data_IF_309056813302
#
_entry.id   IF_309056813302
#
_cell.length_a   1.000
_cell.length_b   1.000
_cell.length_c   1.000
_cell.angle_alpha   90.00
_cell.angle_beta   90.00
_cell.angle_gamma   90.00
#
_symmetry.space_group_name_H-M   'P 1'
#
loop_
_entity.id
_entity.type
_entity.pdbx_description
1 polymer ?
#
# COMPACT_ATOMS: atom_id res chain seq x y z
N UNK A 1 -19.54 -2.13 -21.78
CA UNK A 1 -18.66 -0.82 -21.00
C UNK A 1 -18.68 -1.22 -19.35
N UNK A 2 -17.11 -1.41 -19.32
CA UNK A 2 -16.74 -2.02 -17.58
C UNK A 2 -17.92 -0.98 -16.84
N UNK A 3 -17.94 -1.05 -15.68
CA UNK A 3 -18.53 -0.42 -14.27
C UNK A 3 -17.65 -0.23 -13.18
N UNK A 4 -17.85 0.66 -12.62
CA UNK A 4 -17.10 0.85 -11.40
C UNK A 4 -17.60 1.37 -10.05
N UNK A 5 -17.43 0.34 -9.68
CA UNK A 5 -17.78 0.29 -8.33
C UNK A 5 -17.05 0.50 -7.10
N UNK A 6 -17.58 1.45 -5.95
CA UNK A 6 -16.68 2.36 -5.46
C UNK A 6 -16.47 1.19 -3.81
N UNK A 7 -15.25 1.10 -3.88
CA UNK A 7 -15.18 -0.07 -2.63
C UNK A 7 -14.90 0.95 -1.22
N UNK A 8 -13.95 2.02 -1.47
CA UNK A 8 -14.11 3.26 -0.68
C UNK A 8 -13.73 4.39 -1.00
N UNK A 9 -14.47 5.09 -0.17
CA UNK A 9 -14.40 6.39 -0.40
C UNK A 9 -13.57 7.38 0.59
N UNK A 10 -12.23 8.02 -0.34
CA UNK A 10 -10.86 8.23 0.16
C UNK A 10 -11.66 9.53 0.75
N UNK A 11 -10.76 10.60 1.82
CA UNK A 11 -10.99 12.02 1.82
C UNK A 11 -10.47 13.07 0.65
N UNK A 12 -11.12 13.88 -0.02
CA UNK A 12 -10.66 14.93 -1.00
C UNK A 12 -9.38 15.49 -0.51
N UNK A 13 -8.33 15.73 -1.40
CA UNK A 13 -7.22 16.96 -1.61
C UNK A 13 -7.33 17.82 -2.04
N UNK A 14 -7.03 19.07 -1.57
CA UNK A 14 -7.12 20.42 -1.54
C UNK A 14 -5.96 21.44 -1.94
N UNK A 15 -6.05 21.51 -3.39
CA UNK A 15 -4.91 22.45 -3.44
C UNK A 15 -3.62 21.57 -3.81
N UNK A 16 -2.24 21.40 -3.69
CA UNK A 16 -1.24 21.17 -3.35
C UNK A 16 -0.79 20.81 -2.13
N UNK A 17 -1.34 19.10 -2.40
CA UNK A 17 -1.33 18.41 -0.90
C UNK A 17 -0.93 16.66 -1.38
N UNK A 18 -1.37 16.01 -0.64
CA UNK A 18 -0.89 14.74 -0.26
C UNK A 18 -1.79 13.90 0.59
N UNK A 19 -2.61 13.12 0.04
CA UNK A 19 -3.82 11.75 0.54
C UNK A 19 -3.07 11.61 1.96
N UNK A 20 -4.04 11.41 2.88
CA UNK A 20 -3.54 10.52 4.05
C UNK A 20 -3.44 8.87 3.30
N UNK A 21 -2.80 8.14 3.99
CA UNK A 21 -2.31 7.43 3.64
C UNK A 21 -3.50 5.74 3.41
N UNK A 22 -3.65 5.16 2.54
CA UNK A 22 -4.49 4.24 1.73
C UNK A 22 -4.03 2.88 1.36
N UNK A 23 -4.57 2.04 2.35
CA UNK A 23 -4.46 0.34 2.32
C UNK A 23 -5.17 0.20 1.04
N UNK A 24 -4.57 -0.26 -0.10
CA UNK A 24 -5.31 -1.06 -0.99
C UNK A 24 -5.78 -2.57 -0.86
N UNK A 25 -7.01 -2.16 -1.44
CA UNK A 25 -7.74 -3.50 -1.58
C UNK A 25 -7.97 -3.77 -3.17
N UNK A 26 -8.67 -3.22 -4.09
CA UNK A 26 -8.72 -3.68 -4.91
C UNK A 26 -7.23 -3.46 -6.24
N UNK A 27 -6.84 -2.11 -5.60
CA UNK A 27 -5.77 -1.86 -6.67
C UNK A 27 -5.86 -1.16 -7.88
N UNK A 28 -7.45 -0.63 -7.55
CA UNK A 28 -7.66 0.64 -8.44
C UNK A 28 -7.97 1.86 -7.74
N UNK A 29 -7.14 3.11 -8.23
CA UNK A 29 -7.98 4.15 -7.61
C UNK A 29 -8.31 5.29 -8.66
N UNK A 30 -9.52 5.79 -8.34
CA UNK A 30 -10.38 6.67 -9.16
C UNK A 30 -10.34 8.16 -8.43
N UNK A 31 -9.31 9.36 -9.47
CA UNK A 31 -8.97 10.28 -9.01
C UNK A 31 -9.81 11.16 -10.07
N UNK A 32 -10.26 12.79 -9.13
CA UNK A 32 -11.12 13.30 -10.07
C UNK A 32 -10.93 14.62 -9.75
N UNK A 33 -10.12 15.50 -10.51
CA UNK A 33 -10.31 16.60 -9.80
C UNK A 33 -11.46 17.84 -9.95
N UNK A 34 -11.92 18.78 -9.37
CA UNK A 34 -12.91 19.25 -9.37
C UNK A 34 -12.65 20.97 -9.24
N UNK A 35 -13.16 22.22 -9.89
CA UNK A 35 -12.71 22.98 -9.85
C UNK A 35 -11.53 23.37 -10.46
N UNK A 36 -10.64 22.56 -11.23
CA UNK A 36 -9.48 23.10 -11.86
C UNK A 36 -8.66 21.82 -12.27
N UNK A 37 -8.01 21.77 -13.08
CA UNK A 37 -6.84 20.64 -13.61
C UNK A 37 -6.20 20.46 -12.61
N UNK A 38 -5.10 19.05 -12.58
CA UNK A 38 -4.74 18.74 -11.64
C UNK A 38 -3.63 18.23 -12.39
N UNK A 39 -1.91 17.75 -11.47
CA UNK A 39 -0.88 16.58 -11.81
C UNK A 39 -0.97 16.18 -10.33
N UNK A 40 -1.59 14.65 -10.81
CA UNK A 40 -1.58 13.69 -9.81
C UNK A 40 -0.22 12.81 -9.56
N UNK A 41 0.15 12.45 -8.49
CA UNK A 41 1.01 10.66 -8.49
C UNK A 41 0.73 9.65 -7.51
N UNK A 42 0.63 8.77 -7.96
CA UNK A 42 0.51 7.80 -6.87
C UNK A 42 1.95 6.93 -6.18
N UNK A 43 1.92 6.80 -5.32
CA UNK A 43 2.94 5.66 -4.48
C UNK A 43 3.37 5.68 -3.32
N UNK A 44 4.12 5.50 -2.67
CA UNK A 44 4.57 5.29 -1.19
C UNK A 44 4.90 6.54 -0.26
N UNK A 45 5.00 7.32 -1.89
CA UNK A 45 5.92 8.71 -1.12
C UNK A 45 5.70 9.90 -2.40
N UNK A 46 4.51 9.38 -3.00
CA UNK A 46 4.57 10.75 -4.17
C UNK A 46 4.51 11.95 -3.99
N UNK A 47 5.47 12.88 -4.65
CA UNK A 47 5.61 14.27 -4.99
C UNK A 47 4.91 14.76 -6.46
N UNK A 48 4.00 14.94 -6.47
CA UNK A 48 3.16 16.10 -7.62
C UNK A 48 3.74 17.04 -8.08
N UNK A 49 4.44 17.13 -9.63
CA UNK A 49 5.01 17.88 -10.37
C UNK A 49 4.04 18.25 -11.69
N UNK A 50 4.30 19.41 -12.10
CA UNK A 50 4.18 19.88 -13.43
C UNK A 50 5.07 19.10 -14.62
N UNK A 51 5.92 18.62 -14.19
CA UNK A 51 6.61 18.03 -15.37
C UNK A 51 6.84 16.37 -15.21
N UNK A 52 6.69 15.46 -14.40
CA UNK A 52 6.94 14.30 -14.43
C UNK A 52 5.44 13.37 -14.00
N UNK A 53 4.58 14.33 -13.27
CA UNK A 53 2.90 13.69 -12.77
C UNK A 53 1.94 14.08 -13.83
N UNK A 54 1.35 12.78 -13.71
CA UNK A 54 0.00 12.59 -14.79
C UNK A 54 -0.96 14.32 -14.41
N UNK A 55 -1.21 14.31 -16.42
CA UNK A 55 -1.87 15.95 -15.80
C UNK A 55 -3.59 14.86 -16.09
N UNK A 56 -4.50 15.32 -15.29
CA UNK A 56 -6.02 14.90 -15.02
C UNK A 56 -6.23 16.46 -15.49
N UNK A 57 -7.47 16.77 -16.15
CA UNK A 57 -8.16 17.09 -16.63
C UNK A 57 -9.43 17.53 -15.48
N UNK A 58 -10.04 18.66 -15.30
CA UNK A 58 -10.95 18.88 -14.58
C UNK A 58 -12.19 18.26 -14.75
N UNK A 59 -12.86 17.86 -14.15
CA UNK A 59 -14.21 16.92 -14.17
C UNK A 59 -13.85 15.66 -14.67
N UNK A 60 -12.79 15.56 -15.27
CA UNK A 60 -12.21 13.74 -15.58
C UNK A 60 -11.72 12.85 -14.82
N UNK A 61 -12.80 12.14 -14.80
CA UNK A 61 -12.13 10.80 -14.07
C UNK A 61 -11.10 10.23 -14.57
N UNK A 62 -9.78 9.70 -13.82
CA UNK A 62 -8.80 9.31 -14.27
C UNK A 62 -8.53 8.27 -12.94
N UNK A 63 -8.39 6.57 -14.03
CA UNK A 63 -8.47 5.70 -13.12
C UNK A 63 -6.63 5.17 -12.92
N UNK A 64 -6.04 4.89 -11.98
CA UNK A 64 -4.67 4.43 -11.55
C UNK A 64 -5.08 3.27 -11.22
N UNK A 65 -3.91 2.30 -11.76
CA UNK A 65 -3.59 0.61 -11.66
C UNK A 65 -2.33 0.94 -10.74
N UNK A 66 -2.38 0.28 -9.43
CA UNK A 66 -1.63 0.26 -8.49
C UNK A 66 -1.57 -0.90 -7.95
N UNK A 67 0.23 -2.20 -7.85
CA UNK A 67 -0.21 -3.30 -8.14
C UNK A 67 -0.54 -3.08 -5.98
N UNK A 68 -1.64 -4.10 -6.07
CA UNK A 68 -1.85 -4.99 -4.66
C UNK A 68 -0.93 -5.95 -4.39
N UNK A 69 -0.37 -5.25 -3.02
CA UNK A 69 -0.03 -6.54 -3.07
C UNK A 69 0.03 -6.23 -1.43
N UNK A 70 -1.01 -7.62 -1.15
CA UNK A 70 -1.26 -8.30 0.32
C UNK A 70 -1.34 -9.73 0.89
N UNK A 71 -0.67 -10.18 1.76
CA UNK A 71 -0.24 -11.12 1.88
C UNK A 71 -0.28 -11.85 3.08
N UNK A 72 -0.86 -13.40 3.52
CA UNK A 72 -0.73 -13.82 5.03
C UNK A 72 0.69 -13.93 5.17
N UNK A 73 0.71 -13.87 6.57
CA UNK A 73 1.90 -14.15 7.33
C UNK A 73 1.88 -15.97 7.70
N UNK A 74 3.12 -16.15 7.32
CA UNK A 74 3.36 -17.48 8.25
C UNK A 74 3.91 -17.43 9.52
N UNK A 75 4.94 -16.71 9.88
CA UNK A 75 5.88 -16.68 10.91
C UNK A 75 6.15 -15.38 11.26
N UNK A 76 6.25 -14.77 12.30
CA UNK A 76 6.95 -13.23 12.55
C UNK A 76 8.08 -13.54 13.31
N UNK A 77 9.07 -13.14 13.49
CA UNK A 77 10.22 -12.92 14.54
C UNK A 77 10.50 -11.37 14.74
N UNK A 78 10.64 -11.04 16.08
CA UNK A 78 10.48 -9.52 16.64
C UNK A 78 11.71 -9.61 17.21
N UNK A 79 12.33 -8.57 16.97
CA UNK A 79 13.52 -7.86 17.91
C UNK A 79 13.40 -6.44 17.88
N UNK A 80 14.17 -5.52 18.57
CA UNK A 80 14.26 -4.51 19.27
C UNK A 80 13.68 -3.46 18.35
N UNK A 81 14.32 -3.20 17.03
CA UNK A 81 13.64 -2.04 15.87
C UNK A 81 13.57 -3.05 14.72
N UNK A 82 13.25 -3.96 14.76
CA UNK A 82 12.94 -4.87 13.52
C UNK A 82 11.89 -5.88 13.61
N UNK A 83 10.65 -5.86 13.03
CA UNK A 83 10.17 -7.42 13.19
C UNK A 83 10.25 -7.75 11.49
N UNK A 84 10.51 -9.19 11.51
CA UNK A 84 10.40 -9.66 10.10
C UNK A 84 9.38 -11.04 10.12
N UNK A 85 8.43 -10.82 9.20
CA UNK A 85 7.63 -11.30 8.94
C UNK A 85 8.18 -12.54 7.25
N UNK A 86 7.96 -14.16 8.28
CA UNK A 86 7.76 -15.38 7.08
C UNK A 86 6.82 -15.50 6.26
N UNK A 87 6.58 -15.88 4.90
CA UNK A 87 5.00 -15.77 4.38
C UNK A 87 5.00 -17.80 4.05
N UNK A 88 4.37 -18.12 3.63
CA UNK A 88 3.76 -19.46 3.32
C UNK A 88 5.21 -19.87 2.56
N UNK A 89 5.38 -21.53 2.79
CA UNK A 89 6.40 -21.99 1.70
C UNK A 89 5.79 -21.84 0.41
N UNK A 90 7.23 -21.46 -0.57
CA UNK A 90 7.28 -21.49 -2.13
C UNK A 90 6.62 -19.84 -2.28
N UNK A 91 5.90 -18.99 -1.75
CA UNK A 91 5.71 -17.37 -2.06
C UNK A 91 6.67 -16.61 -2.02
N UNK A 92 7.47 -16.13 -2.85
CA UNK A 92 7.99 -14.64 -2.50
C UNK A 92 7.13 -13.59 -2.11
N UNK A 93 8.24 -12.61 -1.43
CA UNK A 93 7.60 -11.60 -0.96
C UNK A 93 7.31 -10.07 -2.23
N UNK A 94 5.91 -10.27 -2.53
CA UNK A 94 5.32 -9.14 -3.30
C UNK A 94 5.45 -7.67 -2.83
N UNK A 95 6.83 -7.57 -2.13
CA UNK A 95 7.24 -6.43 -1.97
C UNK A 95 8.66 -5.68 -2.11
N UNK A 96 8.78 -4.55 -2.34
CA UNK A 96 10.44 -3.92 -2.39
C UNK A 96 10.80 -3.36 -1.45
N UNK A 97 11.92 -3.52 -1.21
CA UNK A 97 12.77 -2.47 -0.12
C UNK A 97 12.25 -0.58 -0.36
N UNK A 98 11.51 0.23 0.85
CA UNK A 98 10.73 1.45 0.70
C UNK A 98 9.14 1.39 0.34
N UNK A 99 8.73 0.00 0.14
CA UNK A 99 7.63 0.38 0.35
C UNK A 99 6.89 0.48 1.26
N UNK A 100 5.91 1.23 2.03
CA UNK A 100 4.86 1.31 2.74
C UNK A 100 4.11 0.63 3.11
N UNK A 101 3.83 -0.20 4.19
CA UNK A 101 2.59 -1.11 4.53
C UNK A 101 1.89 -1.17 5.76
N UNK A 102 0.53 -1.54 5.75
CA UNK A 102 0.27 -2.03 7.27
C UNK A 102 -0.10 -2.79 7.47
N UNK A 103 0.30 -3.27 8.79
CA UNK A 103 0.06 -4.84 9.52
C UNK A 103 -1.24 -5.03 10.36
N UNK A 104 -1.88 -6.02 9.90
CA UNK A 104 -3.14 -6.06 10.52
C UNK A 104 -3.59 -7.71 11.28
N UNK A 105 -4.25 -8.12 12.32
CA UNK A 105 -4.46 -9.34 12.38
C UNK A 105 -3.53 -10.08 13.31
N UNK A 106 -2.65 -9.77 13.52
CA UNK A 106 -1.83 -10.41 14.35
C UNK A 106 -1.87 -10.48 15.69
N UNK A 107 -1.65 -11.43 16.34
CA UNK A 107 -1.77 -11.87 17.82
C UNK A 107 0.12 -12.09 18.29
N UNK A 108 0.23 -11.18 19.12
CA UNK A 108 -0.30 -10.00 20.30
C UNK A 108 -0.40 -8.40 19.06
N UNK A 109 -1.28 -7.72 19.36
CA UNK A 109 -1.94 -7.12 18.72
C UNK A 109 -0.59 -6.07 18.51
N UNK A 110 0.05 -6.07 19.64
CA UNK A 110 1.30 -5.14 19.43
C UNK A 110 2.17 -4.93 17.85
N UNK A 111 1.73 -6.26 17.41
CA UNK A 111 2.94 -6.55 16.28
C UNK A 111 1.88 -5.74 14.90
N UNK A 112 0.52 -5.06 15.12
CA UNK A 112 0.09 -4.49 14.14
C UNK A 112 0.51 -3.33 13.87
N UNK A 113 0.60 -2.46 13.01
CA UNK A 113 1.12 -0.76 12.64
C UNK A 113 0.28 -1.01 11.34
N UNK A 114 -0.73 0.09 11.71
CA UNK A 114 -0.80 1.20 10.71
C UNK A 114 0.17 1.64 9.57
N UNK A 115 1.06 1.73 9.93
CA UNK A 115 2.49 2.54 8.69
C UNK A 115 3.50 1.85 9.15
N UNK A 116 4.03 0.84 8.58
CA UNK A 116 5.60 0.86 8.58
C UNK A 116 6.56 0.97 7.41
N UNK A 117 7.73 0.48 7.32
CA UNK A 117 8.91 0.66 5.99
C UNK A 117 8.99 -0.74 5.63
N UNK A 118 9.00 -0.84 4.13
CA UNK A 118 10.38 -2.65 4.45
C UNK A 118 11.56 -2.01 4.06
N UNK A 119 12.05 -2.62 5.02
CA UNK A 119 13.68 -2.08 4.60
C UNK A 119 14.31 -3.38 4.40
N UNK A 120 14.23 -4.68 4.51
CA UNK A 120 14.45 -5.69 3.88
C UNK A 120 13.68 -6.57 3.33
N UNK A 121 14.27 -7.28 2.26
CA UNK A 121 13.35 -8.98 1.44
C UNK A 121 14.34 -9.63 0.96
N UNK A 122 13.54 -10.59 1.67
CA UNK A 122 14.36 -12.06 0.66
C UNK A 122 13.24 -12.93 0.25
N UNK A 123 13.89 -13.29 -1.04
CA UNK A 123 13.01 -14.41 -1.49
C UNK A 123 13.38 -15.92 -1.19
N UNK A 124 12.66 -16.91 -1.00
CA UNK A 124 12.60 -18.38 -1.29
C UNK A 124 15.01 -18.59 -2.09
N UNK A 125 15.41 -19.36 -1.24
CA UNK A 125 16.75 -20.12 -1.62
C UNK A 125 16.49 -21.08 -1.58
N UNK A 126 15.86 -22.06 -1.98
CA UNK A 126 15.89 -23.45 -1.98
C UNK A 126 17.24 -24.19 -1.76
N UNK A 127 18.35 -23.69 -2.61
CA UNK A 127 19.61 -24.52 -2.27
C UNK A 127 20.20 -24.24 -1.37
N UNK A 128 19.86 -23.06 -0.34
CA UNK A 128 20.03 -22.80 0.87
C UNK A 128 19.48 -23.47 1.72
N UNK A 129 18.13 -24.18 1.88
CA UNK A 129 17.02 -24.51 2.41
C UNK A 129 16.03 -23.36 2.78
N UNK A 130 15.76 -22.19 1.75
CA UNK A 130 15.32 -21.31 2.50
C UNK A 130 13.87 -21.45 1.57
N UNK A 131 12.72 -22.00 2.91
CA UNK A 131 11.55 -22.44 1.40
C UNK A 131 10.66 -21.29 1.95
N UNK A 132 10.86 -19.64 1.58
CA UNK A 132 9.55 -19.13 1.88
C UNK A 132 10.48 -17.65 1.59
N UNK A 133 9.87 -16.27 0.94
CA UNK A 133 10.25 -15.26 1.00
C UNK A 133 9.70 -14.78 2.69
N UNK A 134 10.78 -13.94 3.08
CA UNK A 134 10.22 -12.48 4.07
C UNK A 134 10.45 -11.60 3.67
N UNK A 135 9.97 -10.61 4.53
CA UNK A 135 9.81 -9.17 4.60
C UNK A 135 10.33 -8.64 6.47
N UNK A 136 11.37 -7.83 6.20
CA UNK A 136 11.52 -6.67 7.26
C UNK A 136 11.22 -5.68 7.50
N UNK A 137 10.56 -4.88 8.47
CA UNK A 137 10.12 -3.77 9.32
C UNK A 137 10.75 -2.80 9.56
N UNK A 138 10.85 -1.99 9.18
CA UNK A 138 11.54 -0.78 10.53
C UNK A 138 10.99 -0.53 11.62
N UNK A 139 10.33 -1.29 12.20
CA UNK A 139 9.72 -1.44 13.91
C UNK A 139 10.06 -2.74 14.70
N UNK A 140 9.99 -2.06 15.83
CA UNK A 140 9.96 -3.75 16.51
C UNK A 140 9.69 -2.93 17.64
N UNK A 141 9.11 -4.09 18.71
CA UNK A 141 9.03 -3.81 20.34
C UNK A 141 9.94 -4.62 21.14
N UNK A 142 10.64 -4.71 21.47
CA UNK A 142 11.40 -5.45 22.67
C UNK A 142 10.72 -6.47 23.19
N UNK A 143 9.82 -5.61 23.87
CA UNK A 143 8.77 -6.60 25.02
C UNK A 143 7.67 -7.51 24.50
N UNK A 144 7.79 -7.95 22.90
CA UNK A 144 6.92 -8.82 21.97
C UNK A 144 7.70 -9.73 21.83
N UNK A 145 7.40 -11.34 22.04
CA UNK A 145 7.44 -12.30 21.74
C UNK A 145 7.59 -12.63 20.82
N UNK A 146 8.51 -13.46 19.83
CA UNK A 146 8.31 -14.11 18.61
C UNK A 146 6.83 -14.73 18.66
N UNK A 147 5.92 -14.97 18.04
CA UNK A 147 4.93 -16.11 17.91
C UNK A 147 4.69 -16.41 16.41
N UNK A 148 3.88 -17.55 16.50
CA UNK A 148 3.32 -18.31 15.49
C UNK A 148 2.07 -17.12 14.84
N UNK A 149 2.52 -15.81 14.39
CA UNK A 149 1.87 -15.11 14.71
C UNK A 149 0.72 -14.76 12.90
N UNK A 150 -0.41 -14.96 12.89
CA UNK A 150 -0.66 -14.72 11.49
C UNK A 150 -1.59 -13.82 11.75
N UNK A 151 -0.97 -13.09 10.32
CA UNK A 151 -1.82 -11.79 9.89
C UNK A 151 -1.85 -11.41 8.86
N UNK A 152 -2.13 -9.89 7.92
CA UNK A 152 -1.88 -9.87 6.98
C UNK A 152 -1.03 -8.64 6.91
N UNK A 153 -0.23 -8.41 5.75
CA UNK A 153 0.86 -7.45 5.61
C UNK A 153 0.20 -6.54 3.85
N UNK A 154 -0.24 -5.57 4.36
CA UNK A 154 -1.08 -4.74 2.97
C UNK A 154 -0.36 -3.49 2.54
N UNK A 155 0.50 -3.22 1.41
CA UNK A 155 1.12 -2.28 0.49
C UNK A 155 -0.38 -1.15 0.99
N UNK A 156 0.78 0.27 1.66
CA UNK A 156 -0.09 1.01 1.48
C UNK A 156 0.59 2.57 0.52
N UNK A 157 -0.75 3.07 -0.44
CA UNK A 157 -0.21 4.27 -0.80
C UNK A 157 -0.63 5.46 -0.35
N UNK A 158 -0.14 6.24 -1.00
CA UNK A 158 -0.79 7.82 -1.19
C UNK A 158 -1.37 8.56 -2.53
N UNK A 159 -1.75 9.27 -2.29
CA UNK A 159 -1.93 10.36 -3.91
C UNK A 159 -1.42 11.57 -3.51
N UNK A 160 -0.24 12.10 -4.04
CA UNK A 160 0.18 13.74 -4.40
C UNK A 160 -0.66 14.18 -5.41
N UNK A 161 -1.52 15.41 -5.15
CA UNK A 161 -1.83 16.56 -6.27
C UNK A 161 -0.84 17.68 -5.65
N UNK A 162 -0.91 18.39 -7.66
CA UNK A 162 -0.58 19.66 -7.56
C UNK A 162 -1.42 20.13 -8.23
N UNK A 163 -2.70 21.58 -8.03
CA UNK A 163 -3.75 21.69 -8.44
C UNK A 163 -4.33 23.01 -7.78
N UNK A 164 -4.99 23.81 -8.72
CA UNK A 164 -5.84 24.70 -8.36
C UNK A 164 -7.23 24.39 -6.93
N UNK A 165 -7.98 23.09 -7.80
CA UNK A 165 -9.32 22.90 -7.67
C UNK A 165 -9.26 21.51 -6.20
N UNK A 166 -10.47 21.26 -5.68
CA UNK A 166 -10.16 19.84 -5.02
C UNK A 166 -10.06 19.11 -5.25
N UNK A 167 -9.56 17.31 -5.54
CA UNK A 167 -9.54 16.52 -5.70
C UNK A 167 -9.79 15.70 -4.77
N UNK A 168 -11.40 14.56 -5.75
CA UNK A 168 -12.24 13.67 -5.00
C UNK A 168 -10.78 12.17 -5.05
N UNK A 169 -10.99 11.24 -4.38
CA UNK A 169 -10.31 10.12 -4.30
C UNK A 169 -10.85 9.28 -3.90
N UNK A 170 -11.59 8.17 -4.20
CA UNK A 170 -12.19 6.64 -4.47
C UNK A 170 -11.39 5.36 -4.79
N UNK A 171 -11.40 4.55 -3.56
CA UNK A 171 -10.82 2.89 -4.25
C UNK A 171 -12.00 2.91 -4.70
N UNK A 172 -11.41 2.08 -6.20
CA UNK A 172 -12.56 1.57 -7.03
C UNK A 172 -12.94 0.03 -7.46
N UNK A 173 -13.70 -0.76 -7.63
CA UNK A 173 -13.48 -2.02 -8.32
C UNK A 173 -14.25 -2.22 -9.62
N UNK A 174 -13.06 -2.28 -10.54
CA UNK A 174 -13.59 -3.27 -11.69
C UNK A 174 -15.04 -3.72 -11.87
N UNK A 175 -15.94 -4.02 -11.98
CA UNK A 175 -16.94 -4.62 -12.35
C UNK A 175 -17.36 -5.18 -13.52
N UNK A 176 -16.55 -6.50 -14.13
CA UNK A 176 -17.23 -7.05 -15.53
C UNK A 176 -18.14 -7.63 -15.92
N UNK A 177 -18.87 -7.18 -16.57
CA UNK A 177 -20.28 -7.81 -17.20
C UNK A 177 -19.22 -9.01 -17.99
N UNK A 178 -19.70 -10.12 -17.03
CA UNK A 178 -19.25 -11.36 -17.52
C UNK A 178 -20.59 -12.69 -18.63
#
# INVERSE_FOLDING_TARGET
MASFKVVQKIASVSGNATSASIPLKSGYLRVTPAGGDAFVEVGTNPTATDDSSLFVPVDTPTVFKESVASIQTASVTNASAAIKFGFPSGIEAPFVVGDTVEVTGCAPSGINTSLATVSAVTGPDPINGVQSGTVTLNYGDANLSATDAVGEIRRVVKVAVRGSGKTHISEVQIVGDF
#
